data_IF_927712240957
#
_entry.id   IF_927712240957
#
_cell.length_a   1.000
_cell.length_b   1.000
_cell.length_c   1.000
_cell.angle_alpha   90.00
_cell.angle_beta   90.00
_cell.angle_gamma   90.00
#
_symmetry.space_group_name_H-M   'P 1'
#
loop_
_entity.id
_entity.type
_entity.pdbx_description
1 polymer ?
#
# COMPACT_ATOMS: atom_id res chain seq x y z
N UNK A 1 5.62 7.92 -7.56
CA UNK A 1 6.43 7.02 -7.41
C UNK A 1 6.73 7.00 -6.05
N UNK A 2 6.98 5.98 -4.56
CA UNK A 2 7.12 6.36 -3.25
C UNK A 2 8.30 5.81 -2.72
N UNK A 3 8.28 5.65 -1.35
CA UNK A 3 9.42 4.76 -0.71
C UNK A 3 9.02 3.30 -0.05
N UNK A 4 7.36 3.60 0.34
CA UNK A 4 6.97 2.55 1.07
C UNK A 4 7.02 3.36 2.77
N UNK A 5 7.44 4.26 3.15
CA UNK A 5 8.04 4.92 4.36
C UNK A 5 6.11 5.51 4.80
N UNK A 6 5.39 5.06 5.71
CA UNK A 6 3.98 5.50 5.97
C UNK A 6 4.53 7.13 6.56
N UNK A 7 4.27 8.33 6.24
CA UNK A 7 4.51 9.15 6.88
C UNK A 7 3.46 9.81 8.01
N UNK A 8 1.83 9.32 7.59
CA UNK A 8 0.35 9.59 8.23
C UNK A 8 -0.32 8.33 8.07
N UNK A 9 -1.32 8.31 8.80
CA UNK A 9 -2.41 7.87 8.78
C UNK A 9 -3.76 9.17 8.69
N UNK A 10 -4.48 8.95 7.41
CA UNK A 10 -5.67 9.60 7.43
C UNK A 10 -6.53 8.86 7.91
N UNK A 11 -7.92 9.74 7.95
CA UNK A 11 -9.11 8.75 7.98
C UNK A 11 -9.94 9.36 6.50
N UNK A 12 -10.80 8.57 6.03
CA UNK A 12 -11.61 8.72 5.04
C UNK A 12 -12.42 9.88 5.57
N UNK A 13 -12.92 10.77 4.95
CA UNK A 13 -13.51 11.97 5.59
C UNK A 13 -15.24 11.89 4.63
N UNK A 14 -14.80 11.01 3.76
CA UNK A 14 -16.29 11.33 2.30
C UNK A 14 -15.94 10.11 0.63
N UNK A 15 -17.12 9.86 0.66
CA UNK A 15 -16.92 8.78 -0.36
C UNK A 15 -17.71 9.19 -1.43
N UNK A 16 -17.72 9.92 -2.72
CA UNK A 16 -19.00 10.05 -3.26
C UNK A 16 -19.25 9.92 -4.78
N UNK A 17 -20.24 9.55 -4.90
CA UNK A 17 -20.33 8.68 -6.36
C UNK A 17 -20.62 9.71 -7.40
N UNK A 18 -19.42 9.29 -8.53
CA UNK A 18 -19.38 9.98 -9.78
C UNK A 18 -19.56 8.72 -10.82
N UNK A 19 -19.51 9.62 -12.10
CA UNK A 19 -20.35 8.74 -13.26
C UNK A 19 -18.95 7.62 -13.32
N UNK A 20 -19.21 6.29 -13.14
CA UNK A 20 -18.46 5.04 -13.23
C UNK A 20 -17.37 5.13 -12.29
N UNK A 21 -16.73 5.98 -11.40
CA UNK A 21 -16.18 6.25 -10.57
C UNK A 21 -16.53 6.92 -8.75
N UNK A 22 -15.32 6.55 -7.99
CA UNK A 22 -15.76 7.27 -6.92
C UNK A 22 -14.67 8.50 -6.46
N UNK A 23 -14.72 9.85 -6.03
CA UNK A 23 -14.37 10.46 -5.38
C UNK A 23 -14.21 9.89 -4.17
N UNK A 24 -12.90 10.26 -3.55
CA UNK A 24 -12.37 9.46 -2.25
C UNK A 24 -11.67 11.16 -1.77
N UNK A 25 -12.55 11.42 -0.77
CA UNK A 25 -11.93 12.27 0.61
C UNK A 25 -11.21 12.10 1.47
N UNK A 26 -9.90 12.24 1.81
CA UNK A 26 -8.92 11.47 2.71
C UNK A 26 -8.64 12.92 3.79
N UNK A 27 -8.52 13.10 4.93
CA UNK A 27 -7.72 13.93 5.91
C UNK A 27 -6.90 13.33 6.05
N UNK A 28 -5.71 14.76 5.28
CA UNK A 28 -4.39 14.32 5.46
C UNK A 28 -3.50 15.40 6.54
N UNK A 29 -3.98 15.42 7.51
CA UNK A 29 -3.59 16.44 8.89
C UNK A 29 -2.16 15.91 9.36
N UNK A 30 -1.90 14.84 8.86
CA UNK A 30 -0.20 14.34 9.36
C UNK A 30 0.40 14.56 8.28
N UNK A 31 -0.11 14.77 7.21
CA UNK A 31 1.27 15.49 6.19
C UNK A 31 1.63 16.80 5.84
N UNK A 32 2.02 17.92 5.27
CA UNK A 32 3.10 18.91 4.66
C UNK A 32 2.09 18.98 3.44
N UNK A 33 0.76 19.75 4.02
CA UNK A 33 -0.35 19.60 3.02
C UNK A 33 -0.15 20.93 1.73
N UNK A 34 0.85 22.16 2.26
CA UNK A 34 1.47 23.09 1.65
C UNK A 34 2.01 22.31 0.72
N UNK A 35 2.96 21.62 0.50
CA UNK A 35 3.58 20.62 -0.53
C UNK A 35 3.34 19.67 -0.96
N UNK A 36 1.64 19.38 -1.44
CA UNK A 36 1.25 18.63 -1.92
C UNK A 36 0.17 19.37 -2.99
N UNK A 37 1.11 19.91 -4.77
CA UNK A 37 0.06 20.55 -5.64
C UNK A 37 -1.21 19.77 -6.12
N UNK A 38 -2.54 19.84 -6.84
CA UNK A 38 -2.56 19.19 -7.52
C UNK A 38 -2.16 19.34 -8.31
N UNK A 39 -2.78 17.93 -8.97
CA UNK A 39 -2.38 16.91 -9.99
C UNK A 39 -0.99 15.89 -9.17
N UNK A 40 -0.30 16.01 -8.16
CA UNK A 40 0.53 15.38 -7.45
C UNK A 40 0.16 14.07 -7.20
N UNK A 41 0.96 12.95 -6.94
CA UNK A 41 0.42 11.73 -6.43
C UNK A 41 0.63 11.25 -5.12
N UNK A 42 -0.16 11.01 -4.18
CA UNK A 42 -0.50 10.21 -2.96
C UNK A 42 -1.02 8.95 -2.48
N UNK A 43 0.18 7.91 -2.36
CA UNK A 43 -0.36 6.79 -2.05
C UNK A 43 -1.33 6.84 -0.63
N UNK A 44 -2.71 6.09 -0.81
CA UNK A 44 -3.43 6.19 -0.13
C UNK A 44 -3.90 4.15 -0.06
N UNK A 45 -3.13 3.86 0.78
CA UNK A 45 -3.81 2.29 1.89
C UNK A 45 -2.33 1.77 0.41
N UNK A 46 -1.04 2.24 -0.08
CA UNK A 46 -0.33 1.10 -1.49
C UNK A 46 -0.92 1.87 -2.42
N UNK A 47 -2.19 2.44 -3.04
CA UNK A 47 -2.54 2.82 -4.14
C UNK A 47 -1.96 4.39 -4.94
N UNK A 48 -1.91 4.75 -5.38
CA UNK A 48 -1.31 5.38 -6.31
C UNK A 48 -3.06 6.37 -6.45
N UNK A 49 -2.96 7.44 -5.81
CA UNK A 49 -3.88 8.47 -6.89
C UNK A 49 -3.46 9.43 -6.94
N UNK A 50 -4.00 10.30 -7.72
CA UNK A 50 -3.81 11.82 -8.00
C UNK A 50 -4.73 12.91 -7.71
N UNK A 51 -4.16 13.55 -6.36
CA UNK A 51 -4.72 14.97 -5.98
C UNK A 51 -5.37 15.90 -6.76
N UNK A 52 -7.08 15.83 -7.02
CA UNK A 52 -7.85 16.18 -7.82
C UNK A 52 -8.25 17.88 -7.50
N UNK A 53 -8.34 17.69 -6.16
CA UNK A 53 -9.16 18.74 -4.79
C UNK A 53 -8.56 18.90 -3.95
N UNK A 54 -8.22 19.99 -3.35
CA UNK A 54 -7.76 20.03 -1.78
C UNK A 54 -9.21 20.72 -0.82
N UNK A 55 -9.15 20.49 0.24
CA UNK A 55 -9.69 21.51 0.74
C UNK A 55 -9.30 21.28 2.37
N UNK A 56 -8.44 22.76 3.45
CA UNK A 56 -8.07 22.31 4.29
C UNK A 56 -7.07 21.31 4.31
N UNK A 57 -7.26 20.46 5.34
CA UNK A 57 -6.27 19.15 5.28
C UNK A 57 -6.84 17.88 4.69
N UNK A 58 -8.30 17.83 3.78
CA UNK A 58 -8.62 17.26 2.86
C UNK A 58 -8.16 16.71 1.57
N UNK A 59 -7.59 15.66 1.17
CA UNK A 59 -7.22 15.48 -0.27
C UNK A 59 -8.25 14.78 -0.62
N UNK A 60 -8.22 15.15 -2.35
CA UNK A 60 -9.22 14.47 -2.88
C UNK A 60 -9.32 14.19 -3.98
N UNK A 61 -9.47 12.70 -4.72
CA UNK A 61 -9.02 12.05 -5.50
C UNK A 61 -9.77 11.12 -6.25
N UNK A 62 -10.11 10.17 -7.20
CA UNK A 62 -10.46 10.18 -8.15
C UNK A 62 -10.29 8.52 -8.30
N UNK A 63 -11.40 7.48 -8.01
CA UNK A 63 -10.82 6.19 -8.16
C UNK A 63 -11.75 5.37 -8.64
N UNK A 64 -11.05 5.31 -9.96
CA UNK A 64 -11.39 4.20 -10.80
C UNK A 64 -11.96 2.97 -10.58
N UNK A 65 -13.22 2.49 -11.19
CA UNK A 65 -14.20 1.17 -11.11
C UNK A 65 -13.08 -0.14 -11.36
N UNK A 66 -11.69 0.02 -11.66
CA UNK A 66 -10.57 -0.93 -11.81
C UNK A 66 -10.16 -1.04 -10.85
N UNK A 67 -9.58 0.19 -10.58
CA UNK A 67 -9.42 0.28 -9.02
C UNK A 67 -9.53 0.19 -7.50
N UNK A 68 -10.89 0.27 -7.59
CA UNK A 68 -11.52 -0.24 -6.64
C UNK A 68 -11.79 -1.57 -6.90
N UNK A 69 -12.23 -2.60 -8.11
CA UNK A 69 -11.91 -3.85 -7.98
C UNK A 69 -10.92 -4.56 -7.44
N UNK A 70 -9.58 -4.42 -8.04
CA UNK A 70 -8.10 -4.50 -7.87
C UNK A 70 -7.85 -4.19 -6.36
N UNK A 71 -8.05 -3.50 -5.46
CA UNK A 71 -7.73 -3.23 -4.50
C UNK A 71 -8.84 -3.23 -3.11
N UNK A 72 -8.48 -2.81 -1.93
CA UNK A 72 -8.89 -2.65 -0.40
C UNK A 72 -10.08 -1.67 -0.71
N UNK A 73 -9.39 -0.27 -1.63
CA UNK A 73 -10.57 1.22 -1.69
C UNK A 73 -11.60 0.63 -2.23
N UNK A 74 -11.89 0.17 -2.36
CA UNK A 74 -13.45 -0.11 -2.81
C UNK A 74 -14.13 -0.89 -1.63
N UNK A 75 -13.65 -1.15 -0.63
CA UNK A 75 -14.40 -1.39 1.24
C UNK A 75 -14.62 -0.04 1.32
N UNK A 76 -13.64 0.54 1.55
CA UNK A 76 -13.53 1.61 2.39
C UNK A 76 -15.00 2.25 2.56
N UNK A 77 -15.35 3.03 3.74
CA UNK A 77 -16.43 3.88 4.16
C UNK A 77 -15.92 5.26 4.96
N UNK A 78 -16.41 5.76 5.16
CA UNK A 78 -16.32 6.95 6.18
C UNK A 78 -16.00 6.57 7.22
N UNK A 79 -14.72 7.43 8.10
CA UNK A 79 -13.83 6.78 9.18
C UNK A 79 -13.13 5.46 8.81
N UNK A 80 -13.14 4.78 7.77
CA UNK A 80 -11.89 3.82 8.17
C UNK A 80 -10.18 4.67 7.94
N UNK A 81 -9.78 4.04 8.16
CA UNK A 81 -8.05 4.98 8.77
C UNK A 81 -6.91 4.01 7.50
N UNK A 82 -6.69 4.78 6.54
CA UNK A 82 -5.45 4.20 5.51
C UNK A 82 -4.30 5.37 5.98
N UNK A 83 -3.04 4.29 5.39
CA UNK A 83 -1.47 4.84 5.19
C UNK A 83 -1.68 5.86 4.31
N UNK A 84 -0.77 6.79 4.27
CA UNK A 84 -0.46 8.03 3.46
C UNK A 84 0.69 8.43 3.61
N UNK A 85 1.37 8.34 2.04
CA UNK A 85 2.49 8.60 1.49
C UNK A 85 2.87 9.91 0.42
N UNK A 86 3.01 11.16 0.33
CA UNK A 86 3.51 11.82 -0.44
C UNK A 86 4.25 11.08 -1.53
N UNK A 87 4.19 11.70 -3.09
CA UNK A 87 5.03 11.06 -4.06
C UNK A 87 6.30 11.49 -3.19
N UNK A 88 7.56 10.96 -3.69
CA UNK A 88 8.78 11.27 -3.90
C UNK A 88 9.40 12.46 -4.59
N UNK A 89 10.25 13.80 -3.95
CA UNK A 89 10.60 14.43 -5.30
C UNK A 89 12.10 14.19 -5.38
N UNK A 90 12.74 14.73 -6.22
CA UNK A 90 14.20 15.12 -6.52
C UNK A 90 14.73 15.29 -5.27
N UNK A 91 15.48 14.46 -4.72
CA UNK A 91 16.76 14.80 -3.66
C UNK A 91 15.70 14.35 -2.33
N UNK A 92 14.85 13.39 -2.38
CA UNK A 92 14.35 12.59 -1.15
C UNK A 92 14.95 11.79 -1.11
N UNK A 93 15.11 11.62 0.36
CA UNK A 93 16.04 9.90 0.71
C UNK A 93 14.67 8.41 0.17
N UNK A 94 15.32 7.57 -0.53
CA UNK A 94 14.61 6.26 -0.28
C UNK A 94 14.79 5.26 1.11
N UNK A 95 14.16 5.69 1.85
CA UNK A 95 14.04 4.99 2.93
C UNK A 95 13.61 3.53 2.79
N UNK A 96 12.57 2.78 2.21
CA UNK A 96 12.60 1.40 2.03
C UNK A 96 13.19 1.28 0.44
N UNK A 97 11.85 0.88 -0.61
CA UNK A 97 12.43 0.39 -1.74
C UNK A 97 11.59 1.44 -2.53
N UNK A 98 11.50 1.01 -3.91
CA UNK A 98 11.13 1.52 -5.41
C UNK A 98 9.43 1.33 -4.52
N UNK A 99 8.26 1.97 -4.30
CA UNK A 99 7.07 1.49 -4.67
C UNK A 99 6.33 2.41 -5.80
N UNK A 100 5.70 1.84 -6.64
CA UNK A 100 4.98 2.33 -7.75
C UNK A 100 3.36 3.40 -7.20
N UNK A 101 3.08 2.17 -5.92
CA UNK A 101 1.51 2.54 -5.67
C UNK A 101 0.66 2.29 -6.65
N UNK A 102 1.14 0.92 -7.72
CA UNK A 102 0.63 -0.10 -8.36
C UNK A 102 0.07 -1.56 -7.92
N UNK A 103 -1.08 -1.11 -7.35
CA UNK A 103 -0.96 -2.83 -5.88
C UNK A 103 -1.43 -4.01 -7.34
N UNK A 104 -0.70 -5.01 -7.21
CA UNK A 104 -0.75 -6.34 -8.18
C UNK A 104 -2.18 -6.93 -7.49
N UNK A 105 -2.37 -7.27 -6.28
CA UNK A 105 -3.65 -7.73 -5.65
C UNK A 105 -3.90 -7.57 -4.11
N UNK A 106 -5.06 -8.33 -3.74
CA UNK A 106 -5.33 -8.78 -2.63
C UNK A 106 -5.01 -9.47 -1.88
N UNK A 107 -4.31 -9.30 -1.13
CA UNK A 107 -3.41 -10.55 -0.26
C UNK A 107 -4.72 -10.46 1.26
N UNK A 108 -4.62 -11.40 2.21
CA UNK A 108 -5.08 -11.83 3.23
C UNK A 108 -4.58 -12.16 4.37
N UNK A 109 -4.52 -11.29 5.55
CA UNK A 109 -3.87 -11.57 6.88
C UNK A 109 -4.11 -13.17 7.16
N UNK A 110 -3.37 -14.17 7.34
CA UNK A 110 -3.70 -15.70 7.31
C UNK A 110 -3.65 -15.98 8.74
N UNK A 111 -2.36 -15.29 9.78
CA UNK A 111 -1.54 -15.43 11.03
C UNK A 111 -1.02 -14.16 11.20
N UNK A 112 -1.25 -14.19 12.62
CA UNK A 112 -0.83 -12.76 13.53
C UNK A 112 -0.41 -12.96 14.69
N UNK A 113 0.95 -12.90 15.15
CA UNK A 113 1.32 -13.60 16.76
C UNK A 113 2.59 -12.55 17.09
N UNK A 114 2.55 -12.20 18.00
CA UNK A 114 3.68 -11.52 19.06
C UNK A 114 4.91 -11.59 18.86
N UNK A 115 5.70 -11.47 18.58
CA UNK A 115 7.26 -11.71 18.31
C UNK A 115 8.17 -10.53 19.51
N UNK A 116 8.42 -11.17 20.27
CA UNK A 116 8.86 -9.86 21.71
C UNK A 116 8.35 -8.99 21.31
N UNK A 117 8.71 -7.20 21.22
CA UNK A 117 8.36 -6.85 20.80
C UNK A 117 7.89 -5.95 19.93
N UNK A 118 7.76 -7.11 18.69
CA UNK A 118 7.32 -7.07 17.17
C UNK A 118 6.11 -8.10 16.74
N UNK A 119 5.67 -7.28 16.18
CA UNK A 119 4.31 -8.91 15.22
C UNK A 119 4.81 -9.17 13.76
N UNK A 120 4.64 -10.48 14.38
CA UNK A 120 4.55 -10.92 13.13
C UNK A 120 3.60 -11.26 12.39
N UNK A 121 3.37 -11.15 11.25
CA UNK A 121 2.45 -10.91 10.03
C UNK A 121 2.47 -12.42 9.32
N UNK A 122 1.67 -12.99 8.95
CA UNK A 122 2.37 -13.88 7.80
C UNK A 122 0.66 -13.75 6.65
N UNK A 123 0.60 -13.67 5.16
CA UNK A 123 -0.06 -12.95 4.23
C UNK A 123 -0.03 -13.94 3.22
N UNK A 124 -1.56 -14.31 3.08
CA UNK A 124 -1.98 -15.39 1.77
C UNK A 124 -1.87 -14.52 0.53
N UNK A 125 -1.32 -14.70 -0.50
CA UNK A 125 -0.79 -14.10 -1.59
C UNK A 125 -1.74 -14.75 -2.52
N UNK A 126 -2.59 -14.16 -4.11
CA UNK A 126 -2.63 -15.00 -4.97
C UNK A 126 -1.50 -15.85 -6.05
N UNK A 127 -1.69 -17.39 -6.18
CA UNK A 127 -0.81 -17.80 -6.96
C UNK A 127 0.49 -17.30 -7.96
N UNK A 128 -0.25 -16.73 -8.91
CA UNK A 128 0.77 -15.96 -9.79
C UNK A 128 1.57 -14.70 -9.48
N UNK A 129 1.47 -14.24 -8.06
CA UNK A 129 1.94 -13.18 -7.37
C UNK A 129 3.13 -14.33 -6.40
N UNK A 130 3.10 -15.20 -6.12
CA UNK A 130 3.96 -16.10 -4.90
C UNK A 130 5.73 -16.31 -5.41
N UNK A 131 5.31 -15.94 -6.82
CA UNK A 131 6.96 -16.42 -7.78
C UNK A 131 8.31 -15.14 -7.42
N UNK A 132 7.49 -14.11 -7.14
CA UNK A 132 8.08 -12.92 -7.36
C UNK A 132 8.49 -12.32 -5.88
N UNK A 133 7.82 -13.32 -4.36
CA UNK A 133 8.23 -12.65 -3.52
C UNK A 133 9.64 -13.79 -2.99
N UNK A 134 10.34 -13.05 -2.30
CA UNK A 134 11.56 -14.40 -1.93
C UNK A 134 11.99 -13.90 -0.45
N UNK A 135 12.57 -15.01 0.69
CA UNK A 135 12.96 -14.68 1.81
C UNK A 135 14.20 -13.58 1.71
N UNK A 136 13.96 -12.44 2.33
CA UNK A 136 15.01 -11.08 2.79
C UNK A 136 14.84 -10.05 1.29
N UNK A 137 14.06 -10.84 0.46
CA UNK A 137 13.05 -9.80 -0.68
C UNK A 137 12.69 -8.72 0.09
N UNK A 138 12.12 -7.20 -0.61
CA UNK A 138 11.26 -6.46 -0.44
C UNK A 138 10.10 -6.72 -0.86
N UNK A 139 8.93 -6.33 0.32
CA UNK A 139 7.50 -5.84 -0.54
C UNK A 139 6.69 -4.86 0.10
N UNK A 140 5.84 -4.59 -0.58
CA UNK A 140 4.74 -3.72 -0.49
C UNK A 140 3.58 -4.03 0.45
N UNK A 141 3.21 -3.76 1.65
CA UNK A 141 1.94 -3.99 2.26
C UNK A 141 1.15 -3.06 2.50
N UNK A 142 -0.08 -2.52 2.00
CA UNK A 142 -1.21 -1.25 1.97
C UNK A 142 -0.26 -0.13 2.02
N UNK A 143 1.26 0.06 1.46
CA UNK A 143 1.61 0.87 1.28
C UNK A 143 3.34 1.26 2.25
N UNK A 144 3.21 -0.32 2.79
CA UNK A 144 4.47 -0.15 3.85
C UNK A 144 5.72 -0.98 3.13
N UNK A 145 6.81 -0.50 2.90
CA UNK A 145 7.66 -1.38 2.86
C UNK A 145 8.16 -2.35 3.76
N UNK A 146 8.27 -3.81 3.38
CA UNK A 146 8.58 -4.69 4.46
C UNK A 146 10.08 -5.49 4.09
N UNK A 147 10.72 -6.04 4.63
CA UNK A 147 11.25 -7.27 4.46
C UNK A 147 10.38 -8.51 4.51
N UNK A 148 10.71 -9.35 3.75
CA UNK A 148 10.43 -10.93 3.69
C UNK A 148 10.50 -11.61 4.43
N UNK A 149 10.55 -12.44 5.63
CA UNK A 149 11.15 -13.47 6.17
C UNK A 149 11.71 -14.76 6.16
N UNK A 150 10.53 -15.18 5.76
CA UNK A 150 10.12 -16.64 5.22
C UNK A 150 8.93 -16.41 4.06
N UNK A 151 8.78 -17.26 3.15
CA UNK A 151 7.87 -17.81 2.09
C UNK A 151 7.56 -19.29 2.22
N UNK A 152 6.47 -19.14 1.98
CA UNK A 152 5.50 -21.32 2.16
C UNK A 152 4.69 -20.94 1.34
N UNK A 153 4.63 -21.61 0.22
CA UNK A 153 4.29 -21.76 -0.88
C UNK A 153 3.36 -20.78 -1.53
N UNK A 154 2.04 -20.01 -1.16
CA UNK A 154 1.41 -18.98 -1.08
C UNK A 154 1.45 -18.55 -0.03
N UNK A 155 2.29 -18.70 0.62
CA UNK A 155 2.48 -17.81 1.70
C UNK A 155 3.64 -17.14 2.23
N UNK A 156 3.74 -15.53 2.74
CA UNK A 156 5.11 -15.03 3.18
C UNK A 156 4.30 -14.63 4.99
N UNK A 157 6.03 -14.32 5.53
CA UNK A 157 5.40 -13.61 6.68
C UNK A 157 7.00 -12.00 6.67
N UNK A 158 6.13 -11.52 7.50
CA UNK A 158 7.42 -10.10 7.94
C UNK A 158 6.91 -10.09 9.51
N UNK A 159 7.88 -9.21 9.53
CA UNK A 159 7.87 -8.22 11.24
C UNK A 159 7.39 -7.27 11.26
N UNK A 160 6.37 -6.85 11.99
CA UNK A 160 6.67 -5.23 12.04
C UNK A 160 6.81 -5.09 13.54
N UNK A 161 7.79 -3.81 13.48
CA UNK A 161 8.32 -3.01 14.23
C UNK A 161 7.40 -2.63 15.60
N UNK A 162 7.51 -2.47 16.81
CA UNK A 162 6.54 -1.77 17.23
C UNK A 162 6.50 0.18 16.58
N UNK A 163 7.35 0.66 16.01
CA UNK A 163 7.47 1.76 15.52
C UNK A 163 6.16 1.82 14.35
N UNK A 164 6.62 1.22 13.59
CA UNK A 164 5.50 0.84 12.39
C UNK A 164 4.26 0.38 12.55
N UNK A 165 4.22 -0.83 13.87
CA UNK A 165 3.08 -0.89 14.12
C UNK A 165 2.02 0.56 15.04
N UNK A 166 2.72 1.18 14.87
CA UNK A 166 1.93 2.38 16.04
C UNK A 166 2.05 3.60 15.13
N UNK A 167 2.89 3.94 13.60
CA UNK A 167 2.30 4.91 12.43
C UNK A 167 1.34 4.42 11.39
N UNK A 168 1.26 2.88 11.16
CA UNK A 168 0.53 2.37 10.54
C UNK A 168 -0.72 1.85 10.60
N UNK A 169 -1.52 0.96 9.65
CA UNK A 169 -2.82 0.21 9.81
C UNK A 169 -2.09 -0.71 9.72
N UNK A 170 -0.82 -1.42 10.14
CA UNK A 170 -0.66 -2.92 9.77
C UNK A 170 -0.71 -2.59 11.75
N UNK A 171 -0.39 -2.46 12.17
CA UNK A 171 -0.60 -2.54 14.01
C UNK A 171 -1.91 -2.77 14.41
N UNK A 172 -3.54 -2.40 13.33
CA UNK A 172 -4.62 -2.58 13.75
C UNK A 172 -5.16 -3.85 13.03
N UNK A 173 -4.55 -4.72 12.14
CA UNK A 173 -4.75 -6.18 11.37
C UNK A 173 -5.40 -7.00 11.99
N UNK A 174 -6.46 -7.48 11.78
CA UNK A 174 -6.54 -8.67 12.27
C UNK A 174 -6.41 -10.27 11.70
N UNK A 175 -6.57 -10.61 12.40
CA UNK A 175 -6.55 -12.33 10.95
C UNK A 175 -7.90 -12.38 10.55
N UNK A 176 -7.62 -12.36 8.63
CA UNK A 176 -9.02 -12.56 8.14
C UNK A 176 -8.93 -10.76 7.30
N UNK A 177 -8.04 -9.99 7.64
CA UNK A 177 -8.61 -9.06 7.07
C UNK A 177 -7.77 -8.97 5.28
N UNK A 178 -8.15 -8.21 4.83
CA UNK A 178 -7.26 -7.78 3.18
C UNK A 178 -6.40 -6.83 3.68
N UNK A 179 -5.67 -6.73 2.43
CA UNK A 179 -4.39 -5.78 2.60
C UNK A 179 -4.07 -5.80 1.10
N UNK A 180 -3.80 -4.82 0.49
CA UNK A 180 -2.87 -4.45 -0.69
C UNK A 180 -1.63 -4.50 -1.06
N UNK A 181 -1.39 -5.51 -2.01
CA UNK A 181 0.04 -6.21 -1.81
C UNK A 181 0.58 -5.67 -3.21
N UNK A 182 1.82 -4.99 -3.49
CA UNK A 182 2.39 -4.57 -4.62
C UNK A 182 4.08 -5.45 -4.44
N UNK A 183 4.22 -6.18 -5.34
CA UNK A 183 5.34 -6.59 -5.41
C UNK A 183 6.69 -6.05 -5.65
N UNK A 184 7.93 -6.35 -5.51
CA UNK A 184 9.43 -5.46 -5.98
C UNK A 184 9.33 -5.29 -6.97
N UNK A 185 9.07 -4.15 -7.67
CA UNK A 185 9.60 -3.60 -9.08
C UNK A 185 10.42 -4.76 -10.11
N UNK A 186 11.73 -4.66 -9.09
CA UNK A 186 13.13 -5.49 -9.66
C UNK A 186 12.05 -6.84 -9.81
N UNK A 187 12.00 -7.81 -9.20
CA UNK A 187 11.21 -9.01 -9.36
C UNK A 187 10.16 -9.12 -10.49
N UNK A 188 9.15 -8.20 -10.82
CA UNK A 188 8.13 -7.78 -12.31
C UNK A 188 9.35 -8.03 -13.46
N UNK A 189 10.29 -6.84 -13.81
CA UNK A 189 11.34 -6.97 -14.49
C UNK A 189 11.73 -8.06 -15.17
N UNK A 190 12.70 -8.23 -14.00
CA UNK A 190 13.12 -9.95 -14.07
C UNK A 190 12.73 -11.08 -14.60
N UNK A 191 11.19 -10.84 -13.75
CA UNK A 191 10.62 -12.41 -14.24
C UNK A 191 9.97 -12.08 -16.05
N UNK A 192 9.77 -10.99 -16.12
CA UNK A 192 9.42 -10.69 -17.78
C UNK A 192 10.69 -11.01 -18.55
N UNK A 193 11.93 -10.52 -18.16
CA UNK A 193 12.80 -10.86 -19.27
C UNK A 193 13.29 -11.94 -19.49
N UNK A 194 13.06 -12.90 -18.30
CA UNK A 194 13.27 -14.44 -17.82
C UNK A 194 12.38 -15.36 -18.74
N UNK A 195 11.15 -14.57 -19.26
CA UNK A 195 10.36 -15.56 -19.72
C UNK A 195 10.86 -15.68 -21.27
N UNK A 196 10.96 -16.51 -22.08
CA UNK A 196 11.29 -17.01 -23.35
C UNK A 196 10.14 -16.19 -24.07
N UNK A 197 10.39 -15.06 -24.96
CA UNK A 197 9.75 -14.96 -26.09
C UNK A 197 9.41 -16.38 -26.52
N UNK A 198 8.44 -17.19 -26.84
CA UNK A 198 8.62 -18.08 -28.19
C UNK A 198 8.22 -17.22 -29.34
N UNK A 199 8.99 -17.28 -30.13
CA UNK A 199 9.32 -16.65 -31.16
C UNK A 199 8.75 -17.64 -32.64
#
# INVERSE_FOLDING_TARGET
MFTGIILATGGVTSIAQKIGDLELGVDGAGLDIARIALGDSVSVQGVCLTVTRKENTVLFADISRETMAKTTLGGLRVGSRVNLEPSLRAGDALGGHMVSGHVDAVGKLSKAAEDARSRRLEFQLPADLARFVAPKGSICVDGVSLTVNNVDGLRFDVNVIPHTQAVTTLGELRVGDEVNIEIDVVARYLARLMTKTES
#
